data_IF_149779702941
#
_entry.id   IF_149779702941
#
_cell.length_a   1.000
_cell.length_b   1.000
_cell.length_c   1.000
_cell.angle_alpha   90.00
_cell.angle_beta   90.00
_cell.angle_gamma   90.00
#
_symmetry.space_group_name_H-M   'P 1'
#
loop_
_entity.id
_entity.type
_entity.pdbx_description
1 polymer ?
#
# COMPACT_ATOMS: atom_id res chain seq x y z
N UNK A 1 -11.42 -44.51 32.70
CA UNK A 1 -10.28 -43.24 32.77
C UNK A 1 -9.56 -43.37 31.07
N UNK A 2 -10.07 -42.68 30.33
CA UNK A 2 -9.76 -42.54 29.36
C UNK A 2 -8.27 -41.86 29.22
N UNK A 3 -7.21 -42.35 28.43
CA UNK A 3 -6.05 -41.68 28.11
C UNK A 3 -6.04 -41.24 27.38
N UNK A 4 -5.97 -39.61 27.46
CA UNK A 4 -6.27 -38.66 25.85
C UNK A 4 -4.53 -38.74 25.72
N UNK A 5 -4.33 -39.44 24.43
CA UNK A 5 -2.81 -39.74 23.50
C UNK A 5 -2.73 -38.52 22.75
N UNK A 6 -2.33 -37.59 23.20
CA UNK A 6 -1.74 -36.65 22.15
C UNK A 6 -0.74 -36.85 21.45
N UNK A 7 -0.93 -36.18 19.93
CA UNK A 7 0.33 -36.72 19.46
C UNK A 7 1.60 -35.28 18.74
N UNK A 8 2.18 -35.30 18.67
CA UNK A 8 3.02 -34.40 18.31
C UNK A 8 3.39 -33.97 16.89
N UNK A 9 2.86 -32.77 15.92
CA UNK A 9 2.89 -32.58 14.72
C UNK A 9 3.95 -31.67 14.89
N UNK A 10 4.32 -32.04 13.11
CA UNK A 10 5.52 -30.86 12.67
C UNK A 10 4.77 -29.61 11.79
N UNK A 11 4.67 -28.40 11.71
CA UNK A 11 4.18 -27.49 10.18
C UNK A 11 5.36 -26.46 10.42
N UNK A 12 5.97 -26.89 9.26
CA UNK A 12 6.93 -25.72 9.26
C UNK A 12 8.39 -25.27 10.13
N UNK A 13 8.31 -26.44 10.36
CA UNK A 13 8.91 -26.50 11.70
C UNK A 13 8.89 -25.82 12.96
N UNK A 14 7.64 -26.15 13.28
CA UNK A 14 6.80 -25.80 14.61
C UNK A 14 6.48 -26.85 15.04
N UNK A 15 6.86 -27.06 16.25
CA UNK A 15 6.13 -28.22 16.95
C UNK A 15 5.69 -28.14 17.77
N UNK A 16 3.98 -28.77 17.54
CA UNK A 16 3.10 -28.36 18.94
C UNK A 16 2.32 -29.98 19.30
N UNK A 17 1.89 -30.04 20.28
CA UNK A 17 1.00 -31.07 20.33
C UNK A 17 -0.42 -31.13 20.39
N UNK A 18 -1.06 -31.94 19.97
CA UNK A 18 -2.69 -31.52 19.44
C UNK A 18 -3.34 -33.21 19.62
N UNK A 19 -4.83 -32.92 19.93
CA UNK A 19 -5.27 -34.31 20.54
C UNK A 19 -5.55 -34.90 19.78
N UNK A 20 -5.47 -36.12 19.66
CA UNK A 20 -5.38 -37.23 18.31
C UNK A 20 -6.99 -37.32 18.10
N UNK A 21 -7.24 -37.34 17.01
CA UNK A 21 -8.62 -37.43 16.32
C UNK A 21 -8.54 -39.14 16.55
N UNK A 22 -10.08 -39.32 16.67
CA UNK A 22 -10.40 -40.71 16.80
C UNK A 22 -11.06 -41.24 15.29
N UNK A 23 -10.24 -41.16 14.31
CA UNK A 23 -10.83 -41.41 12.89
C UNK A 23 -10.65 -43.30 12.72
N UNK A 24 -11.68 -43.47 12.73
CA UNK A 24 -12.23 -44.72 12.28
C UNK A 24 -10.79 -45.17 11.34
N UNK A 25 -10.06 -45.91 11.38
CA UNK A 25 -8.95 -46.17 10.55
C UNK A 25 -8.20 -44.93 9.77
N UNK A 26 -6.50 -45.60 9.88
CA UNK A 26 -5.88 -43.92 9.04
C UNK A 26 -6.31 -44.54 8.02
N UNK A 27 -6.36 -43.26 7.00
CA UNK A 27 -6.36 -43.75 5.48
C UNK A 27 -5.08 -44.16 5.41
N UNK A 28 -4.65 -44.63 4.04
CA UNK A 28 -3.68 -45.59 3.79
C UNK A 28 -2.47 -44.52 3.72
N UNK A 29 -1.15 -44.65 4.35
CA UNK A 29 -0.34 -43.79 4.29
C UNK A 29 0.20 -43.26 3.00
N UNK A 30 -0.25 -41.58 2.42
CA UNK A 30 -0.17 -41.34 1.03
C UNK A 30 1.40 -42.15 0.49
N UNK A 31 1.47 -42.48 -0.82
CA UNK A 31 2.76 -43.04 -1.11
C UNK A 31 3.74 -42.14 -1.32
N UNK A 32 4.94 -42.24 -1.18
CA UNK A 32 5.94 -40.91 -1.58
C UNK A 32 5.62 -40.15 -2.77
N UNK A 33 5.15 -41.02 -4.08
CA UNK A 33 4.96 -40.59 -5.33
C UNK A 33 3.40 -39.43 -5.21
N UNK A 34 2.68 -39.46 -4.33
CA UNK A 34 1.23 -38.76 -4.35
C UNK A 34 1.97 -37.48 -3.14
N UNK A 35 3.08 -37.53 -1.83
CA UNK A 35 3.33 -36.39 -1.62
C UNK A 35 4.27 -35.58 -2.61
N UNK A 36 5.26 -36.01 -3.51
CA UNK A 36 5.80 -35.95 -4.28
C UNK A 36 5.01 -34.71 -5.61
N UNK A 37 3.98 -35.06 -6.01
CA UNK A 37 2.91 -34.83 -7.17
C UNK A 37 2.46 -33.94 -5.97
N UNK A 38 1.97 -33.42 -5.28
CA UNK A 38 1.15 -32.33 -4.31
C UNK A 38 2.52 -31.06 -3.93
N UNK A 39 3.53 -31.72 -3.39
CA UNK A 39 4.18 -30.90 -3.71
C UNK A 39 5.01 -30.33 -5.03
N UNK A 40 4.73 -31.27 -6.04
CA UNK A 40 5.40 -30.64 -7.53
C UNK A 40 4.13 -29.36 -7.85
N UNK A 41 2.90 -29.56 -7.40
CA UNK A 41 1.86 -29.07 -7.84
C UNK A 41 1.62 -27.53 -6.99
N UNK A 42 2.11 -27.88 -5.61
CA UNK A 42 2.23 -25.90 -4.67
C UNK A 42 3.30 -25.73 -5.60
N UNK A 43 4.29 -25.74 -6.04
CA UNK A 43 5.41 -25.44 -6.43
C UNK A 43 5.13 -24.78 -8.11
N UNK A 44 4.29 -25.14 -8.88
CA UNK A 44 3.55 -24.75 -9.94
C UNK A 44 3.14 -23.70 -9.79
N UNK A 45 1.78 -23.56 -8.82
CA UNK A 45 1.20 -22.97 -8.21
C UNK A 45 2.28 -21.19 -7.85
N UNK A 46 2.95 -21.39 -6.92
CA UNK A 46 3.93 -20.96 -6.62
C UNK A 46 4.63 -20.12 -7.62
N UNK A 47 5.27 -21.30 -8.99
CA UNK A 47 5.54 -20.58 -9.83
C UNK A 47 4.83 -19.34 -11.22
N UNK A 48 3.52 -19.72 -11.01
CA UNK A 48 3.00 -19.07 -11.90
C UNK A 48 2.29 -17.62 -11.23
N UNK A 49 2.19 -17.58 -9.92
CA UNK A 49 1.46 -16.51 -9.06
C UNK A 49 3.03 -15.43 -8.96
N UNK A 50 4.16 -15.78 -9.13
CA UNK A 50 5.38 -15.15 -9.11
C UNK A 50 5.68 -14.58 -10.51
N UNK A 51 5.46 -15.41 -11.78
CA UNK A 51 5.43 -14.87 -12.98
C UNK A 51 4.33 -13.88 -12.94
N UNK A 52 3.08 -14.18 -12.72
CA UNK A 52 1.90 -12.98 -12.66
C UNK A 52 2.35 -11.92 -12.27
N UNK A 53 2.76 -11.98 -10.91
CA UNK A 53 3.61 -11.14 -10.11
C UNK A 53 4.67 -10.17 -10.83
N UNK A 54 5.73 -10.23 -12.00
CA UNK A 54 6.82 -10.15 -12.19
C UNK A 54 6.19 -9.21 -13.31
N UNK A 55 5.12 -10.12 -14.20
CA UNK A 55 4.52 -8.87 -14.93
C UNK A 55 4.09 -8.34 -15.07
N UNK A 56 3.57 -8.02 -13.44
CA UNK A 56 2.71 -6.62 -13.39
C UNK A 56 3.82 -5.87 -12.68
N UNK A 57 4.77 -5.75 -12.24
CA UNK A 57 5.48 -5.30 -11.81
C UNK A 57 6.43 -4.43 -13.09
N UNK A 58 6.46 -5.48 -14.19
CA UNK A 58 7.25 -4.91 -15.39
C UNK A 58 6.33 -4.22 -16.00
N UNK A 59 5.39 -3.88 -15.91
CA UNK A 59 4.08 -3.42 -16.88
C UNK A 59 4.50 -2.00 -16.15
N UNK A 60 4.11 -2.37 -14.74
CA UNK A 60 4.10 -1.01 -13.72
C UNK A 60 5.46 0.05 -14.17
N UNK A 61 6.42 -0.60 -14.36
CA UNK A 61 7.75 0.28 -14.08
C UNK A 61 7.66 0.79 -15.45
N UNK A 62 7.27 -0.05 -16.75
CA UNK A 62 7.55 1.12 -17.77
C UNK A 62 6.43 1.58 -17.90
N UNK A 63 5.30 1.78 -17.44
CA UNK A 63 4.36 3.02 -16.83
C UNK A 63 4.82 3.98 -16.61
N UNK A 64 5.56 3.88 -15.36
CA UNK A 64 6.31 4.85 -14.68
C UNK A 64 7.69 5.20 -15.62
N UNK A 65 8.10 4.97 -16.22
CA UNK A 65 9.31 5.24 -16.90
C UNK A 65 8.71 6.46 -18.21
N UNK A 66 7.41 5.98 -18.65
CA UNK A 66 6.76 6.62 -19.81
C UNK A 66 6.22 8.11 -18.97
N UNK A 67 5.29 7.91 -17.98
CA UNK A 67 5.33 9.27 -17.51
C UNK A 67 6.21 10.15 -17.04
N UNK A 68 7.45 9.23 -16.19
CA UNK A 68 8.84 10.07 -16.00
C UNK A 68 9.28 10.90 -17.20
N UNK A 69 9.16 10.32 -18.20
CA UNK A 69 9.68 10.95 -19.33
C UNK A 69 9.03 12.12 -19.74
N UNK A 70 7.86 11.45 -19.91
CA UNK A 70 6.75 12.80 -20.38
C UNK A 70 6.84 14.19 -19.36
N UNK A 71 7.22 13.67 -18.51
CA UNK A 71 7.19 15.11 -17.05
C UNK A 71 8.40 15.82 -17.43
N UNK A 72 9.58 15.26 -17.98
CA UNK A 72 11.17 15.60 -17.96
C UNK A 72 10.67 15.98 -19.48
N UNK A 73 10.39 16.20 -20.62
CA UNK A 73 9.81 16.32 -21.77
C UNK A 73 9.39 17.64 -21.54
N UNK A 74 8.08 17.64 -21.07
CA UNK A 74 7.33 19.05 -20.62
C UNK A 74 8.51 20.14 -20.18
N UNK A 75 8.94 19.68 -18.75
CA UNK A 75 10.02 20.55 -18.19
C UNK A 75 10.79 21.31 -19.06
N UNK A 76 11.42 20.21 -20.26
CA UNK A 76 12.75 20.78 -20.86
C UNK A 76 12.13 21.51 -21.87
N UNK A 77 10.86 21.05 -22.60
CA UNK A 77 10.35 22.38 -23.21
C UNK A 77 10.02 23.25 -22.76
N UNK A 78 9.39 23.53 -21.09
CA UNK A 78 9.53 24.71 -20.39
C UNK A 78 11.12 25.29 -20.34
N UNK A 79 11.88 24.64 -20.30
CA UNK A 79 13.46 25.35 -19.80
C UNK A 79 14.04 26.04 -21.40
N UNK A 80 13.49 25.28 -22.62
CA UNK A 80 13.86 25.44 -23.73
C UNK A 80 13.38 26.33 -24.68
N UNK A 81 12.21 27.11 -23.99
CA UNK A 81 11.63 27.99 -24.24
C UNK A 81 11.86 29.45 -23.35
N UNK A 82 12.89 29.92 -23.11
CA UNK A 82 13.05 31.43 -22.79
C UNK A 82 12.26 32.28 -23.69
N UNK A 83 11.26 32.64 -23.37
CA UNK A 83 10.65 33.73 -23.43
C UNK A 83 11.69 34.52 -24.28
N UNK A 84 11.00 35.28 -25.94
CA UNK A 84 12.79 36.06 -25.84
C UNK A 84 11.98 37.39 -25.77
N UNK A 85 12.44 37.77 -24.56
CA UNK A 85 13.26 39.14 -24.44
C UNK A 85 13.97 40.04 -25.64
N UNK A 86 13.62 40.76 -26.15
CA UNK A 86 14.23 41.47 -27.39
C UNK A 86 14.22 42.66 -26.66
N UNK A 87 15.65 42.66 -26.26
CA UNK A 87 16.01 43.84 -25.59
C UNK A 87 17.19 44.09 -26.57
N UNK A 88 16.49 45.25 -28.15
CA UNK A 88 17.59 45.36 -28.63
C UNK A 88 17.37 46.82 -29.37
N UNK A 89 17.76 47.79 -28.44
CA UNK A 89 17.92 48.78 -28.96
C UNK A 89 17.41 49.33 -30.29
N UNK A 90 16.41 50.28 -30.76
CA UNK A 90 16.56 51.20 -30.76
C UNK A 90 16.30 52.60 -30.73
N UNK A 91 16.58 53.50 -30.26
CA UNK A 91 15.90 55.63 -30.63
C UNK A 91 14.61 55.15 -30.54
N UNK A 92 14.48 55.77 -30.05
CA UNK A 92 12.96 56.84 -30.53
C UNK A 92 13.11 57.68 -31.44
N UNK A 93 11.55 57.66 -31.83
CA UNK A 93 10.37 58.16 -31.31
C UNK A 93 9.55 57.29 -32.73
N UNK A 94 8.61 56.36 -32.44
CA UNK A 94 6.88 56.77 -33.22
C UNK A 94 5.99 55.82 -31.76
N UNK A 95 5.24 56.41 -31.85
CA UNK A 95 3.95 56.84 -31.68
C UNK A 95 3.02 55.27 -32.05
N UNK A 96 2.70 54.45 -30.66
CA UNK A 96 1.21 53.97 -30.58
C UNK A 96 1.21 52.89 -31.50
N UNK A 97 1.45 51.29 -31.18
CA UNK A 97 0.44 50.56 -30.96
C UNK A 97 0.44 49.63 -29.92
N UNK A 98 -1.08 49.52 -29.47
CA UNK A 98 -1.17 49.07 -28.34
C UNK A 98 -1.02 46.93 -28.43
N UNK A 99 -0.18 46.34 -27.62
CA UNK A 99 -0.44 45.16 -26.97
C UNK A 99 -0.47 45.38 -25.61
N UNK A 100 -1.16 45.55 -24.70
CA UNK A 100 -0.92 45.22 -23.46
C UNK A 100 -1.95 44.03 -23.38
N UNK A 101 -2.70 43.51 -24.07
CA UNK A 101 -3.86 41.99 -24.12
C UNK A 101 -2.86 40.96 -23.80
N UNK A 102 -1.68 40.44 -24.58
CA UNK A 102 -1.08 39.59 -23.98
C UNK A 102 -0.35 38.95 -23.03
N UNK A 103 -0.40 39.48 -22.41
CA UNK A 103 0.59 39.52 -20.74
C UNK A 103 -0.30 39.22 -20.19
N UNK A 104 -1.19 39.79 -20.05
CA UNK A 104 -2.74 39.77 -18.84
C UNK A 104 -3.55 38.13 -18.74
N UNK A 105 -3.17 37.54 -19.75
CA UNK A 105 -3.79 36.25 -20.24
C UNK A 105 -2.78 35.42 -19.84
N UNK A 106 -1.67 35.00 -19.70
CA UNK A 106 -0.42 34.21 -19.28
C UNK A 106 -0.64 34.07 -18.04
N UNK A 107 -0.62 35.31 -17.21
CA UNK A 107 -0.53 35.48 -15.79
C UNK A 107 -1.76 34.85 -15.29
N UNK A 108 -3.00 35.15 -15.72
CA UNK A 108 -4.31 34.61 -15.54
C UNK A 108 -4.84 33.21 -15.83
N UNK A 109 -3.48 32.88 -16.78
CA UNK A 109 -3.06 31.07 -17.18
C UNK A 109 -2.93 30.31 -15.80
N UNK A 110 -1.51 31.37 -15.47
CA UNK A 110 -0.72 30.68 -14.55
C UNK A 110 -1.51 30.79 -13.25
N UNK A 111 -1.89 31.74 -12.80
CA UNK A 111 -2.79 31.59 -11.55
C UNK A 111 -3.93 30.54 -11.27
N UNK A 112 -4.70 30.18 -12.49
CA UNK A 112 -5.43 29.75 -12.74
C UNK A 112 -4.81 27.83 -11.94
N UNK A 113 -4.14 27.45 -12.71
CA UNK A 113 -3.07 26.60 -12.69
C UNK A 113 -2.30 25.97 -11.38
N UNK A 114 -1.82 27.42 -10.33
CA UNK A 114 -1.82 27.15 -9.25
C UNK A 114 -2.85 27.50 -8.19
N UNK A 115 -3.97 27.75 -8.26
CA UNK A 115 -4.94 27.39 -7.77
C UNK A 115 -5.69 26.44 -7.99
N UNK A 116 -5.69 25.47 -8.94
CA UNK A 116 -5.71 24.36 -9.46
C UNK A 116 -5.12 22.96 -8.72
N UNK A 117 -4.01 23.55 -9.01
CA UNK A 117 -2.95 22.64 -8.07
C UNK A 117 -2.86 22.64 -6.78
N UNK A 118 -3.18 24.40 -5.97
CA UNK A 118 -3.76 23.95 -4.38
C UNK A 118 -4.68 23.28 -3.66
N UNK A 119 -5.63 23.11 -5.14
CA UNK A 119 -7.00 22.32 -4.51
C UNK A 119 -6.40 21.02 -4.52
N UNK A 120 -5.61 20.22 -5.51
CA UNK A 120 -5.17 19.14 -5.77
C UNK A 120 -4.30 18.71 -4.16
N UNK A 121 -3.36 19.74 -3.88
CA UNK A 121 -3.02 19.22 -2.37
C UNK A 121 -3.24 19.58 -1.66
N UNK A 122 -4.52 20.30 -1.36
CA UNK A 122 -5.63 20.35 -0.21
C UNK A 122 -6.41 18.73 -0.02
N UNK A 123 -6.96 18.36 -1.37
CA UNK A 123 -7.41 17.51 -1.06
C UNK A 123 -6.76 16.34 -1.09
N UNK A 124 -5.78 15.98 -1.68
CA UNK A 124 -4.74 15.00 -0.73
C UNK A 124 -4.65 14.58 0.47
N UNK A 125 -4.17 16.07 0.70
CA UNK A 125 -3.74 16.34 2.34
C UNK A 125 -5.17 15.86 3.45
N UNK A 126 -5.96 16.74 2.84
CA UNK A 126 -7.16 16.08 3.56
C UNK A 126 -7.64 14.36 3.82
N UNK A 127 -7.16 13.76 2.46
CA UNK A 127 -6.96 12.09 2.66
C UNK A 127 -5.91 11.38 3.71
N UNK A 128 -4.99 11.89 3.39
CA UNK A 128 -4.05 11.84 4.55
C UNK A 128 -4.31 11.89 5.83
N UNK A 129 -4.59 12.82 6.58
CA UNK A 129 -5.40 13.17 7.45
C UNK A 129 -6.50 12.42 8.11
N UNK A 130 -7.71 12.34 7.04
CA UNK A 130 -8.64 10.82 6.97
C UNK A 130 -7.94 9.21 7.56
N UNK A 131 -6.46 8.91 6.63
CA UNK A 131 -6.55 8.26 7.04
C UNK A 131 -5.39 7.60 8.04
N UNK A 132 -4.51 8.92 8.61
CA UNK A 132 -4.32 8.90 9.75
C UNK A 132 -5.25 9.07 11.25
N UNK A 133 -6.45 9.55 10.94
CA UNK A 133 -7.57 9.32 12.23
C UNK A 133 -7.93 8.04 12.02
N UNK A 134 -7.89 7.16 10.92
CA UNK A 134 -8.81 5.78 11.28
C UNK A 134 -7.56 5.07 11.73
N UNK A 135 -6.32 5.42 10.92
CA UNK A 135 -5.37 4.34 11.52
C UNK A 135 -4.97 4.54 13.38
N UNK A 136 -5.28 5.89 13.93
CA UNK A 136 -4.98 5.84 15.15
C UNK A 136 -6.12 5.14 15.81
N UNK A 137 -7.20 5.43 15.42
CA UNK A 137 -8.53 4.94 16.01
C UNK A 137 -8.40 3.33 16.16
N UNK A 138 -8.49 2.73 15.03
CA UNK A 138 -8.04 1.34 15.24
C UNK A 138 -7.00 0.85 16.30
N UNK A 139 -5.72 1.16 16.41
CA UNK A 139 -4.79 1.11 16.96
C UNK A 139 -5.45 1.33 18.65
N UNK A 140 -6.06 2.32 18.84
CA UNK A 140 -6.78 2.46 19.77
C UNK A 140 -7.23 1.77 20.63
N UNK A 141 -9.03 1.24 19.62
CA UNK A 141 -9.21 0.27 19.79
C UNK A 141 -9.08 -1.23 19.72
N UNK A 142 -7.75 -1.73 19.07
CA UNK A 142 -6.66 -2.98 19.55
C UNK A 142 -5.99 -2.89 20.80
N UNK A 143 -5.30 -1.80 21.47
CA UNK A 143 -5.07 -1.36 22.70
C UNK A 143 -6.01 -1.84 23.78
N UNK A 144 -7.27 -0.73 24.22
CA UNK A 144 -8.31 -1.16 24.41
C UNK A 144 -8.86 -2.77 24.63
N UNK A 145 -8.73 -3.32 23.43
CA UNK A 145 -9.07 -5.02 23.59
C UNK A 145 -7.94 -5.40 24.74
N UNK A 146 -6.74 -4.90 24.16
CA UNK A 146 -5.50 -5.79 25.02
C UNK A 146 -5.75 -5.08 26.65
N UNK A 147 -6.12 -4.21 27.07
CA UNK A 147 -6.35 -3.76 28.40
C UNK A 147 -7.50 -4.09 29.17
N UNK A 148 -8.75 -4.07 28.30
CA UNK A 148 -9.64 -5.10 28.63
C UNK A 148 -9.88 -6.13 29.09
N UNK A 149 -8.18 -7.18 28.99
CA UNK A 149 -8.35 -8.70 28.92
C UNK A 149 -8.31 -8.69 30.23
N UNK A 150 -9.14 -9.69 31.16
CA UNK A 150 -9.56 -9.71 32.92
C UNK A 150 -7.51 -10.44 33.38
N UNK A 151 -6.75 -10.95 32.01
CA UNK A 151 -5.53 -11.34 32.84
C UNK A 151 -4.82 -10.44 33.32
N UNK A 152 -5.18 -9.01 33.49
CA UNK A 152 -4.54 -7.65 33.87
C UNK A 152 -5.79 -7.17 35.03
N UNK A 153 -6.61 -7.99 35.74
CA UNK A 153 -7.16 -7.69 36.86
C UNK A 153 -6.32 -7.69 37.91
N UNK A 154 -6.69 -7.66 39.32
CA UNK A 154 -6.14 -8.27 40.44
C UNK A 154 -6.59 -9.68 40.80
N UNK A 155 -4.98 -10.41 41.00
CA UNK A 155 -5.39 -12.07 40.86
C UNK A 155 -6.49 -12.74 41.69
N UNK A 156 -7.00 -12.03 42.66
CA UNK A 156 -8.09 -12.37 43.37
C UNK A 156 -9.69 -12.04 42.64
N UNK A 157 -9.97 -10.95 41.84
CA UNK A 157 -10.93 -10.84 40.91
C UNK A 157 -10.54 -11.85 40.15
N UNK A 158 -9.56 -12.44 39.25
CA UNK A 158 -9.36 -13.20 38.68
C UNK A 158 -10.13 -14.76 38.64
N UNK A 159 -9.33 -15.03 39.66
CA UNK A 159 -9.45 -16.36 40.31
C UNK A 159 -11.34 -16.46 41.00
N UNK A 160 -12.11 -15.35 40.82
CA UNK A 160 -13.18 -15.36 41.32
C UNK A 160 -14.27 -15.63 39.66
N UNK A 161 -13.84 -15.36 39.41
CA UNK A 161 -14.15 -14.85 37.47
C UNK A 161 -13.95 -16.43 37.07
N UNK A 162 -12.95 -17.22 37.27
CA UNK A 162 -12.92 -19.05 37.11
C UNK A 162 -13.22 -19.68 38.38
N UNK A 163 -13.89 -19.07 39.09
CA UNK A 163 -14.44 -19.93 40.17
C UNK A 163 -16.16 -20.27 40.54
N UNK A 164 -16.16 -19.18 39.95
CA UNK A 164 -18.08 -19.18 39.55
C UNK A 164 -18.17 -19.45 38.00
N UNK A 165 -18.90 -21.23 38.78
CA UNK A 165 -20.14 -21.70 37.64
C UNK A 165 -21.52 -20.91 37.39
#
# INVERSE_FOLDING_TARGET
MEDEEWELCNDDGFVYKRKRRRLDAPPPPPSEADEEAVEKRRRERKKQTLLKLKAKYESEILQWESLSNTLHSMQQHTTLHPQPQHNQNPSLPTTSSSTDSAGGSLVDDLLLQVETQEAIIRDVSNLCDIAEAMCVKREEQFKQTLFDLPIWASPLELMQVLCDD
#
